data_IF_179757515425
#
_entry.id   IF_179757515425
#
_cell.length_a   1.000
_cell.length_b   1.000
_cell.length_c   1.000
_cell.angle_alpha   90.00
_cell.angle_beta   90.00
_cell.angle_gamma   90.00
#
_symmetry.space_group_name_H-M   'P 1'
#
loop_
_entity.id
_entity.type
_entity.pdbx_description
1 polymer ?
#
# COMPACT_ATOMS: atom_id res chain seq x y z
N UNK A 1 -13.31 13.52 11.35
CA UNK A 1 -12.23 13.80 11.20
C UNK A 1 -11.69 14.87 11.61
N UNK A 2 -11.41 15.05 13.01
CA UNK A 2 -10.17 16.52 13.57
C UNK A 2 -8.30 16.10 13.03
N UNK A 3 -8.63 15.61 11.90
CA UNK A 3 -7.16 16.17 11.28
C UNK A 3 -6.50 17.32 10.42
N UNK A 4 -5.62 18.19 10.94
CA UNK A 4 -4.99 18.95 10.45
C UNK A 4 -4.15 18.63 9.46
N UNK A 5 -4.42 18.86 8.36
CA UNK A 5 -3.06 18.40 6.92
C UNK A 5 -2.25 19.56 7.12
N UNK A 6 -1.38 19.09 7.36
CA UNK A 6 0.37 19.92 7.61
C UNK A 6 0.87 19.60 6.03
N UNK A 7 0.94 20.57 5.29
CA UNK A 7 1.77 20.81 4.75
C UNK A 7 3.36 20.82 4.46
N UNK A 8 4.18 20.16 4.00
CA UNK A 8 5.50 20.47 4.56
C UNK A 8 5.80 21.90 4.01
N UNK A 9 6.30 22.88 5.13
CA UNK A 9 6.78 23.76 4.83
C UNK A 9 8.01 23.93 3.81
N UNK A 10 8.44 25.05 2.90
CA UNK A 10 9.93 24.80 2.47
C UNK A 10 10.91 24.56 3.31
N UNK A 11 11.58 23.89 2.86
CA UNK A 11 12.71 23.20 3.62
C UNK A 11 12.65 22.26 5.03
N UNK A 12 11.48 21.88 5.19
CA UNK A 12 11.49 21.03 6.12
C UNK A 12 11.13 19.21 5.37
N UNK A 13 13.11 19.06 5.26
CA UNK A 13 13.71 17.79 4.43
C UNK A 13 13.05 16.95 5.24
N UNK A 14 12.70 17.13 6.37
CA UNK A 14 12.50 15.38 7.25
C UNK A 14 11.94 14.46 7.05
N UNK A 15 10.51 14.93 6.58
CA UNK A 15 9.36 14.13 5.83
C UNK A 15 9.73 13.07 4.57
N UNK A 16 10.57 13.95 3.64
CA UNK A 16 11.21 13.00 2.40
C UNK A 16 12.57 12.43 2.80
N UNK A 17 13.22 12.93 3.69
CA UNK A 17 14.04 12.01 4.03
C UNK A 17 14.04 10.84 4.81
N UNK A 18 12.52 10.71 5.28
CA UNK A 18 12.44 9.24 6.28
C UNK A 18 11.95 7.80 5.42
N UNK A 19 10.67 8.71 4.13
CA UNK A 19 10.66 8.08 2.99
C UNK A 19 11.89 7.32 2.35
N UNK A 20 12.58 8.31 2.21
CA UNK A 20 14.19 8.15 1.52
C UNK A 20 14.65 6.79 1.79
N UNK A 21 14.87 7.18 3.74
CA UNK A 21 15.21 5.75 4.08
C UNK A 21 14.90 4.68 4.73
N UNK A 22 13.52 5.06 4.08
CA UNK A 22 12.61 3.55 4.43
C UNK A 22 12.69 2.71 3.19
N UNK A 23 12.67 3.87 2.16
CA UNK A 23 12.20 2.46 0.70
C UNK A 23 14.05 2.32 0.40
N UNK A 24 15.07 2.74 0.66
CA UNK A 24 16.86 2.37 1.33
C UNK A 24 16.78 1.19 1.98
N UNK A 25 16.63 0.96 3.24
CA UNK A 25 16.37 0.15 4.20
C UNK A 25 15.44 -0.86 3.62
N UNK A 26 13.96 -0.48 3.39
CA UNK A 26 13.18 -1.75 3.30
C UNK A 26 13.13 -2.01 1.28
N UNK A 27 12.50 -1.14 0.73
CA UNK A 27 12.06 -2.00 -0.48
C UNK A 27 13.03 -1.83 -0.93
N UNK A 28 14.29 -1.13 -0.96
CA UNK A 28 15.62 -1.63 -2.17
C UNK A 28 16.05 -3.44 -1.37
N UNK A 29 16.29 -3.36 -0.48
CA UNK A 29 16.45 -4.70 -0.53
C UNK A 29 15.62 -5.78 -1.10
N UNK A 30 14.04 -5.76 -0.24
CA UNK A 30 12.80 -6.33 -0.88
C UNK A 30 13.04 -6.92 -2.24
N UNK A 31 13.42 -5.49 -3.35
CA UNK A 31 13.30 -5.42 -4.45
C UNK A 31 14.26 -6.76 -5.05
N UNK A 32 15.46 -6.92 -4.60
CA UNK A 32 16.47 -7.16 -5.25
C UNK A 32 16.55 -8.68 -4.58
N UNK A 33 15.54 -9.74 -3.69
CA UNK A 33 15.22 -10.52 -3.28
C UNK A 33 14.56 -11.60 -4.51
N UNK A 34 13.73 -10.51 -5.57
CA UNK A 34 13.29 -11.25 -6.64
C UNK A 34 14.23 -11.30 -8.36
N UNK A 35 14.21 -12.57 -8.39
CA UNK A 35 15.02 -12.71 -9.73
C UNK A 35 14.41 -11.33 -11.19
N UNK A 36 13.11 -10.99 -10.62
CA UNK A 36 12.84 -10.04 -11.51
C UNK A 36 13.00 -8.81 -11.55
N UNK A 37 14.07 -8.80 -10.87
CA UNK A 37 14.48 -7.23 -10.31
C UNK A 37 15.35 -6.34 -11.46
N UNK A 38 14.98 -5.76 -11.65
CA UNK A 38 15.54 -4.52 -13.02
C UNK A 38 15.92 -3.54 -12.50
N UNK A 39 17.42 -3.26 -11.25
CA UNK A 39 17.55 -1.58 -11.10
C UNK A 39 19.11 -2.12 -11.34
N UNK A 40 19.94 -0.68 -10.98
CA UNK A 40 21.39 -0.73 -11.00
C UNK A 40 22.47 -1.28 -10.63
N UNK A 41 21.76 -1.78 -9.82
CA UNK A 41 22.98 -2.99 -9.09
C UNK A 41 23.19 -4.74 -9.89
N UNK A 42 21.97 -5.22 -10.61
CA UNK A 42 21.96 -5.94 -11.25
C UNK A 42 22.72 -5.86 -12.25
N UNK A 43 23.22 -7.64 -12.71
CA UNK A 43 24.31 -7.40 -14.01
C UNK A 43 23.59 -6.77 -15.33
N UNK A 44 24.34 -6.19 -15.88
CA UNK A 44 23.54 -5.22 -17.48
C UNK A 44 23.07 -6.82 -17.77
N UNK A 45 23.74 -7.79 -18.59
CA UNK A 45 23.21 -8.85 -19.59
C UNK A 45 21.98 -9.32 -18.53
N UNK A 46 22.32 -9.89 -17.17
CA UNK A 46 20.79 -10.54 -16.07
C UNK A 46 19.96 -9.80 -16.17
N UNK A 47 20.28 -8.60 -16.47
CA UNK A 47 18.65 -7.67 -16.55
C UNK A 47 18.18 -7.28 -17.86
N UNK A 48 19.12 -7.17 -19.06
CA UNK A 48 18.25 -7.60 -19.99
C UNK A 48 17.47 -8.86 -20.69
N UNK A 49 18.39 -9.94 -20.17
CA UNK A 49 17.18 -11.35 -19.77
C UNK A 49 16.16 -11.16 -19.01
N UNK A 50 15.91 -10.87 -18.68
CA UNK A 50 14.89 -10.61 -17.58
C UNK A 50 13.79 -10.13 -17.81
N UNK A 51 14.48 -8.45 -18.24
CA UNK A 51 13.49 -7.77 -19.17
C UNK A 51 12.84 -8.53 -20.39
N UNK A 52 13.39 -8.83 -21.56
CA UNK A 52 13.07 -9.56 -23.03
C UNK A 52 12.49 -10.56 -22.26
N UNK A 53 12.67 -11.50 -21.18
CA UNK A 53 11.56 -12.95 -21.09
C UNK A 53 10.91 -12.38 -20.47
N UNK A 54 10.56 -11.60 -19.76
CA UNK A 54 9.00 -11.33 -19.01
C UNK A 54 8.03 -10.49 -19.89
N UNK A 55 9.13 -9.47 -20.58
CA UNK A 55 7.85 -9.05 -21.39
C UNK A 55 7.20 -9.60 -23.14
N UNK A 56 8.13 -10.91 -23.31
CA UNK A 56 7.99 -11.80 -24.39
C UNK A 56 6.66 -12.52 -23.92
N UNK A 57 6.76 -13.02 -22.70
CA UNK A 57 5.89 -14.27 -21.77
C UNK A 57 4.50 -13.39 -21.53
N UNK A 58 4.80 -12.26 -20.91
CA UNK A 58 3.21 -11.08 -21.35
C UNK A 58 2.90 -10.96 -22.67
N UNK A 59 3.36 -10.83 -23.37
CA UNK A 59 3.30 -10.66 -25.71
C UNK A 59 2.34 -11.89 -25.18
N UNK A 60 2.89 -12.94 -25.09
CA UNK A 60 2.63 -14.01 -25.66
C UNK A 60 1.29 -15.07 -24.81
N UNK A 61 1.91 -14.71 -23.65
CA UNK A 61 0.72 -15.66 -22.58
C UNK A 61 0.29 -15.00 -21.68
N UNK A 62 0.23 -13.41 -21.76
CA UNK A 62 -0.50 -12.47 -20.62
C UNK A 62 -0.21 -12.44 -19.68
N UNK A 63 1.10 -13.22 -19.13
CA UNK A 63 1.33 -13.13 -18.20
C UNK A 63 3.17 -14.03 -17.77
N UNK A 64 3.77 -13.65 -16.73
CA UNK A 64 5.34 -14.50 -16.93
C UNK A 64 5.07 -15.26 -15.75
N UNK A 65 5.66 -16.69 -15.73
CA UNK A 65 5.46 -17.41 -14.86
C UNK A 65 7.23 -17.00 -13.73
N UNK A 66 7.70 -16.02 -14.30
CA UNK A 66 8.96 -15.36 -13.34
C UNK A 66 8.72 -14.41 -12.67
N UNK A 67 7.41 -14.04 -12.91
CA UNK A 67 7.15 -12.86 -11.98
C UNK A 67 6.51 -13.24 -10.54
N UNK A 68 6.58 -13.01 -9.58
CA UNK A 68 5.76 -13.66 -8.40
C UNK A 68 4.36 -12.77 -8.65
N UNK A 69 3.31 -13.90 -8.01
CA UNK A 69 2.02 -13.46 -7.90
C UNK A 69 1.47 -12.93 -7.51
N UNK A 70 0.79 -11.72 -7.70
CA UNK A 70 -0.36 -10.88 -6.58
C UNK A 70 0.00 -11.10 -5.12
N UNK A 71 -0.28 -12.41 -4.80
CA UNK A 71 -0.11 -13.01 -2.88
C UNK A 71 0.89 -13.12 -3.24
N UNK A 72 2.13 -13.26 -3.62
CA UNK A 72 3.49 -13.75 -3.08
C UNK A 72 4.15 -11.90 -2.92
N UNK A 73 3.89 -11.03 -3.87
CA UNK A 73 4.27 -10.07 -3.44
C UNK A 73 3.90 -9.55 -2.30
N UNK A 74 2.37 -9.45 -1.97
CA UNK A 74 1.47 -8.93 -0.85
C UNK A 74 2.48 -9.22 0.25
N UNK A 75 2.38 -10.22 0.30
CA UNK A 75 3.38 -11.56 1.75
C UNK A 75 4.55 -10.83 1.68
N UNK A 76 5.46 -11.29 0.80
CA UNK A 76 6.98 -10.18 0.73
C UNK A 76 6.71 -8.91 1.11
N UNK A 77 5.82 -8.27 0.97
CA UNK A 77 5.78 -6.72 1.28
C UNK A 77 5.50 -6.70 3.11
N UNK A 78 4.53 -7.57 3.37
CA UNK A 78 4.36 -7.87 4.68
C UNK A 78 5.42 -7.98 5.78
N UNK A 79 5.59 -9.24 5.10
CA UNK A 79 7.18 -9.83 6.53
C UNK A 79 8.27 -8.34 5.79
N UNK A 80 8.57 -7.57 4.63
CA UNK A 80 9.76 -7.06 4.74
C UNK A 80 9.37 -5.70 5.88
N UNK A 81 7.87 -5.79 6.19
CA UNK A 81 7.94 -4.36 7.30
C UNK A 81 7.79 -5.13 8.30
N UNK A 82 6.84 -6.31 8.70
CA UNK A 82 7.01 -6.57 10.07
C UNK A 82 8.79 -7.02 10.77
N UNK A 83 9.60 -7.53 9.66
CA UNK A 83 10.75 -7.54 10.05
C UNK A 83 11.42 -5.89 9.98
N UNK A 84 11.35 -4.80 9.67
CA UNK A 84 11.92 -3.31 9.46
C UNK A 84 11.54 -3.52 11.05
N UNK A 85 9.93 -2.98 11.38
CA UNK A 85 9.63 -2.93 12.58
C UNK A 85 9.70 -3.92 13.77
N UNK A 86 10.02 -5.12 13.97
CA UNK A 86 10.76 -5.84 14.79
C UNK A 86 12.45 -5.66 15.32
N UNK A 87 12.85 -4.93 13.97
CA UNK A 87 14.55 -5.12 13.92
C UNK A 87 15.28 -3.78 15.05
N UNK A 88 15.83 -3.53 15.48
CA UNK A 88 16.32 -2.57 16.38
C UNK A 88 17.28 -1.22 16.02
N UNK A 89 16.47 -0.18 15.48
CA UNK A 89 16.77 1.15 14.87
C UNK A 89 17.90 2.09 15.87
N UNK A 90 19.10 2.39 15.29
CA UNK A 90 20.29 3.05 16.40
C UNK A 90 19.51 4.66 16.37
N UNK A 91 18.12 5.11 15.30
CA UNK A 91 17.44 6.33 15.44
C UNK A 91 16.45 6.76 16.38
N UNK A 92 16.51 5.39 16.85
CA UNK A 92 15.38 5.44 17.99
C UNK A 92 16.23 4.81 19.25
N UNK A 93 15.45 5.82 20.58
CA UNK A 93 15.93 5.79 22.12
C UNK A 93 16.21 3.84 22.23
N UNK A 94 17.22 3.94 22.89
CA UNK A 94 17.79 2.44 23.69
C UNK A 94 17.86 2.05 22.03
N UNK A 95 18.19 1.87 21.25
CA UNK A 95 18.18 1.37 20.23
C UNK A 95 16.90 0.35 20.43
N UNK A 96 15.82 0.68 20.80
CA UNK A 96 15.23 -0.27 20.60
C UNK A 96 13.92 -0.71 19.07
N UNK A 97 13.20 -1.13 18.76
CA UNK A 97 12.23 -1.17 17.87
C UNK A 97 11.49 -0.76 17.59
N UNK A 98 10.83 -0.09 16.78
CA UNK A 98 9.80 0.43 16.08
C UNK A 98 8.62 -0.31 17.07
N UNK A 99 8.18 -1.64 16.61
CA UNK A 99 7.07 -2.52 17.73
C UNK A 99 7.46 -1.93 19.10
N UNK A 100 8.73 -2.28 19.75
CA UNK A 100 9.16 -1.71 20.97
C UNK A 100 8.73 -0.68 21.22
N UNK A 101 8.86 0.50 20.64
CA UNK A 101 8.76 1.96 20.43
C UNK A 101 6.99 2.04 21.06
N UNK A 102 6.56 1.39 19.92
CA UNK A 102 5.32 1.74 19.97
C UNK A 102 4.55 1.24 21.13
N UNK A 103 5.09 -0.03 21.95
CA UNK A 103 4.53 -1.00 23.36
C UNK A 103 4.88 0.39 24.06
N UNK A 104 5.91 0.67 24.33
CA UNK A 104 6.42 1.71 25.23
C UNK A 104 5.16 2.73 25.22
N UNK A 105 4.93 3.55 23.45
CA UNK A 105 3.82 4.84 24.06
C UNK A 105 2.58 4.32 24.52
N UNK A 106 2.27 3.07 23.41
CA UNK A 106 0.92 2.48 24.28
C UNK A 106 0.85 2.41 26.21
N UNK A 107 2.15 2.06 26.45
CA UNK A 107 1.98 1.65 28.49
C UNK A 107 2.15 3.09 28.97
N UNK A 108 2.94 4.24 28.11
CA UNK A 108 2.61 5.43 29.14
C UNK A 108 1.03 6.22 28.79
N UNK A 109 0.18 5.67 28.19
CA UNK A 109 -0.79 6.16 28.26
C UNK A 109 -1.39 7.02 26.79
N UNK A 110 -0.31 6.32 25.87
CA UNK A 110 -1.10 6.99 24.82
C UNK A 110 -2.26 6.42 23.81
N UNK A 111 -3.40 7.20 23.77
CA UNK A 111 -4.51 6.73 23.43
C UNK A 111 -4.84 7.00 21.85
N UNK A 112 -5.27 5.41 21.67
CA UNK A 112 -5.56 5.45 20.16
C UNK A 112 -6.77 5.64 19.68
N UNK A 113 -6.88 6.61 18.96
CA UNK A 113 -8.37 7.53 18.53
C UNK A 113 -8.74 6.38 17.43
N UNK A 114 -9.59 5.44 17.06
CA UNK A 114 -9.73 4.23 16.26
C UNK A 114 -10.51 5.14 15.43
N UNK A 115 -10.40 5.01 14.06
CA UNK A 115 -11.43 5.11 13.25
C UNK A 115 -12.88 4.75 13.34
N UNK A 116 -14.09 5.33 12.98
CA UNK A 116 -15.37 4.90 13.39
C UNK A 116 -15.69 3.97 12.19
N UNK A 117 -16.37 3.17 12.29
CA UNK A 117 -16.68 1.62 11.03
C UNK A 117 -17.46 2.98 9.86
N UNK A 118 -18.05 3.37 10.31
CA UNK A 118 -18.77 4.52 9.09
C UNK A 118 -17.80 5.12 8.44
N UNK A 119 -16.71 5.94 9.33
CA UNK A 119 -15.85 6.94 8.85
C UNK A 119 -14.79 6.12 8.14
N UNK A 120 -14.57 4.32 8.36
CA UNK A 120 -13.50 3.86 7.34
C UNK A 120 -14.04 3.93 6.08
N UNK A 121 -15.93 3.27 5.59
CA UNK A 121 -16.15 3.40 4.75
C UNK A 121 -16.27 4.68 4.04
N UNK A 122 -15.85 6.09 3.99
CA UNK A 122 -15.49 7.46 3.31
C UNK A 122 -14.13 7.27 3.14
N UNK A 123 -13.11 7.05 3.72
CA UNK A 123 -11.95 7.46 4.24
C UNK A 123 -11.14 6.98 2.55
N UNK A 124 -11.74 6.01 2.01
CA UNK A 124 -10.96 5.44 0.74
C UNK A 124 -11.82 5.08 -0.62
N UNK A 125 -13.43 5.69 -0.43
CA UNK A 125 -14.50 5.29 -1.50
C UNK A 125 -14.34 6.37 -2.51
N UNK A 126 -14.00 6.24 -4.29
CA UNK A 126 -14.26 7.16 -4.88
C UNK A 126 -15.88 7.35 -5.06
N UNK A 127 -16.61 8.03 -5.46
CA UNK A 127 -17.80 8.35 -5.43
C UNK A 127 -17.69 8.54 -6.72
N UNK A 128 -18.94 7.97 -7.40
CA UNK A 128 -19.54 8.46 -8.82
C UNK A 128 -20.70 8.52 -8.80
N UNK A 129 -21.25 9.28 -9.09
CA UNK A 129 -23.34 9.79 -9.55
C UNK A 129 -22.99 9.05 -10.68
N UNK A 130 -24.09 8.07 -10.57
CA UNK A 130 -24.73 6.96 -11.73
C UNK A 130 -26.39 6.77 -11.50
N UNK A 131 -26.94 6.73 -12.78
CA UNK A 131 -28.47 6.95 -12.85
C UNK A 131 -28.37 4.96 -12.22
N UNK A 132 -29.66 5.36 -11.27
CA UNK A 132 -30.24 3.96 -11.34
C UNK A 132 -31.96 3.74 -12.21
N UNK A 133 -31.29 2.05 -12.62
CA UNK A 133 -32.69 1.58 -13.52
C UNK A 133 -33.64 0.17 -12.38
N UNK A 134 -34.50 0.34 -12.14
CA UNK A 134 -35.08 -0.97 -11.27
C UNK A 134 -34.16 -1.17 -10.08
N UNK A 135 -33.59 0.09 -9.40
CA UNK A 135 -32.58 -0.47 -7.96
C UNK A 135 -31.28 -1.06 -8.33
N UNK A 136 -30.89 -0.80 -9.44
CA UNK A 136 -29.31 -1.75 -10.08
C UNK A 136 -29.00 -0.58 -10.53
N UNK A 137 -27.72 -0.49 -10.68
CA UNK A 137 -26.44 0.28 -11.20
C UNK A 137 -25.31 -0.53 -11.66
N UNK A 138 -24.70 -0.34 -12.87
CA UNK A 138 -24.25 -1.20 -13.14
C UNK A 138 -22.66 0.12 -12.99
N UNK A 139 -21.73 -1.10 -12.78
CA UNK A 139 -20.46 0.06 -13.20
C UNK A 139 -19.42 -1.13 -13.61
N UNK A 140 -18.39 -0.55 -14.42
CA UNK A 140 -17.65 -1.53 -15.64
C UNK A 140 -18.62 -2.41 -15.90
N UNK A 141 -17.64 -3.76 -15.35
CA UNK A 141 -18.48 -5.24 -15.69
C UNK A 141 -19.50 -5.80 -14.99
N UNK A 142 -19.67 -4.92 -13.69
CA UNK A 142 -20.38 -5.78 -12.17
C UNK A 142 -22.06 -4.94 -12.66
N UNK A 143 -22.53 -5.37 -11.69
CA UNK A 143 -24.33 -5.26 -11.51
C UNK A 143 -24.79 -5.23 -10.25
N UNK A 144 -24.72 -3.93 -9.52
CA UNK A 144 -24.97 -3.83 -8.45
C UNK A 144 -26.52 -3.16 -8.00
N UNK A 145 -27.36 -4.30 -7.11
CA UNK A 145 -28.75 -4.08 -6.45
C UNK A 145 -28.91 -3.92 -5.22
N UNK A 146 -29.44 -3.06 -5.12
CA UNK A 146 -29.86 -2.83 -3.31
C UNK A 146 -31.93 -2.21 -3.27
N UNK A 147 -32.49 -3.11 -2.25
CA UNK A 147 -34.05 -2.86 -2.40
C UNK A 147 -34.68 -1.62 -2.30
N UNK A 148 -33.77 -0.67 -1.43
CA UNK A 148 -34.40 0.57 -1.07
C UNK A 148 -34.15 1.47 -2.43
N UNK A 149 -34.58 2.21 -3.00
CA UNK A 149 -34.25 3.01 -4.02
C UNK A 149 -33.37 4.36 -3.16
N UNK A 150 -32.32 4.57 -3.50
CA UNK A 150 -31.22 5.78 -3.54
C UNK A 150 -32.16 7.06 -3.15
N UNK A 151 -33.08 7.72 -2.44
CA UNK A 151 -33.18 9.37 -3.06
C UNK A 151 -32.52 10.01 -2.52
N UNK A 152 -31.77 10.77 -3.67
CA UNK A 152 -31.37 11.52 -3.59
C UNK A 152 -29.62 11.78 -3.43
N UNK A 153 -29.17 10.78 -2.20
CA UNK A 153 -27.53 11.17 -1.89
C UNK A 153 -26.94 9.31 -2.45
N UNK A 154 -25.98 10.18 -2.48
CA UNK A 154 -24.68 8.97 -2.98
C UNK A 154 -25.25 7.53 -2.92
N UNK A 155 -25.25 6.64 -4.21
CA UNK A 155 -25.35 5.31 -3.66
C UNK A 155 -23.89 4.90 -3.05
N UNK A 156 -24.28 4.42 -1.53
CA UNK A 156 -23.47 3.49 -1.36
C UNK A 156 -22.87 2.65 -1.83
N UNK A 157 -21.88 2.22 -2.47
CA UNK A 157 -21.38 0.75 -2.75
C UNK A 157 -20.26 -0.12 -1.94
N UNK A 158 -20.46 -0.89 -0.90
CA UNK A 158 -20.05 -1.24 -0.06
C UNK A 158 -19.84 -2.52 -1.01
N UNK A 159 -18.66 -3.32 -1.21
CA UNK A 159 -18.19 -4.48 -2.04
C UNK A 159 -19.05 -5.68 -1.16
#
# INVERSE_FOLDING_TARGET
>A
MGITKLHSLPQNSQARGIIERFNGSVWNPLSKEFDTYIGADMDRQARQKSFKTTRKDIKQFGASSKLPSWQEFLTACVNAVASYNAKPHSSLPGKMSPNQMWEYHVSTGFEIVPVLEHEKNDLFRPYVKRRTRRAMIEWLTNSYFHRKRPIGTACHTSP
#
